data_IF_287647329527
#
_entry.id   IF_287647329527
#
_cell.length_a   1.000
_cell.length_b   1.000
_cell.length_c   1.000
_cell.angle_alpha   90.00
_cell.angle_beta   90.00
_cell.angle_gamma   90.00
#
_symmetry.space_group_name_H-M   'P 1'
#
loop_
_entity.id
_entity.type
_entity.pdbx_description
1 polymer ?
#
# COMPACT_ATOMS: atom_id res chain seq x y z
N UNK A 1 -13.50 21.00 10.60
CA UNK A 1 -14.29 21.01 8.85
C UNK A 1 -14.51 19.93 8.37
N UNK A 2 -15.32 19.05 7.54
CA UNK A 2 -14.54 17.67 7.40
C UNK A 2 -13.41 17.84 7.13
N UNK A 3 -12.95 16.30 6.70
CA UNK A 3 -11.95 15.91 6.38
C UNK A 3 -11.93 16.16 4.84
N UNK A 4 -11.05 16.95 4.31
CA UNK A 4 -11.14 17.36 2.89
C UNK A 4 -10.65 16.27 1.76
N UNK A 5 -10.35 15.13 2.48
CA UNK A 5 -10.04 14.34 1.72
C UNK A 5 -11.16 12.80 1.76
N UNK A 6 -12.13 13.50 2.79
CA UNK A 6 -13.34 12.68 3.25
C UNK A 6 -14.13 12.69 1.80
N UNK A 7 -14.56 11.82 1.39
CA UNK A 7 -15.32 11.72 -0.09
C UNK A 7 -17.13 12.28 0.69
N UNK A 8 -17.88 12.22 -0.52
CA UNK A 8 -19.16 12.37 0.24
C UNK A 8 -19.98 11.55 0.62
N UNK A 9 -20.41 12.01 1.19
CA UNK A 9 -21.65 11.60 2.45
C UNK A 9 -23.22 11.31 1.15
N UNK A 10 -23.46 10.36 0.93
CA UNK A 10 -24.38 9.56 -0.18
C UNK A 10 -25.28 9.13 0.82
N UNK A 11 -26.66 9.32 1.03
CA UNK A 11 -27.70 8.86 1.14
C UNK A 11 -27.99 7.56 0.75
N UNK A 12 -27.80 6.38 0.70
CA UNK A 12 -28.36 4.76 0.01
C UNK A 12 -29.42 4.21 0.47
N UNK A 13 -30.27 4.77 1.34
CA UNK A 13 -31.44 4.15 1.66
C UNK A 13 -31.73 3.79 3.25
N UNK A 14 -32.70 3.05 3.69
CA UNK A 14 -32.64 3.19 4.74
C UNK A 14 -34.09 1.92 5.56
N UNK A 15 -33.93 1.77 6.48
CA UNK A 15 -34.93 0.50 7.00
C UNK A 15 -35.54 1.07 8.00
N UNK A 16 -37.13 0.94 7.89
CA UNK A 16 -38.32 0.40 8.82
C UNK A 16 -37.71 -0.07 9.66
N UNK A 17 -37.71 0.09 11.10
CA UNK A 17 -37.04 -0.66 12.07
C UNK A 17 -38.28 -1.01 13.39
N UNK A 18 -39.57 0.01 13.32
CA UNK A 18 -40.75 -0.13 13.93
C UNK A 18 -41.83 1.05 13.63
N UNK A 19 -42.62 0.52 14.22
CA UNK A 19 -43.81 1.29 14.01
C UNK A 19 -44.48 0.97 14.79
N UNK A 20 -45.02 1.72 15.72
CA UNK A 20 -46.21 1.60 16.43
C UNK A 20 -47.16 3.15 16.81
N UNK A 21 -48.36 3.03 17.27
CA UNK A 21 -49.47 3.97 16.97
C UNK A 21 -48.86 5.43 17.74
N UNK A 22 -47.62 5.81 18.11
CA UNK A 22 -46.87 6.95 18.71
C UNK A 22 -46.15 6.88 18.31
N UNK A 23 -45.13 5.79 17.73
CA UNK A 23 -43.77 6.54 17.43
C UNK A 23 -43.09 5.36 16.35
N UNK A 24 -42.57 6.29 15.37
CA UNK A 24 -41.10 6.10 14.40
C UNK A 24 -39.85 6.05 14.38
N UNK A 25 -39.53 4.51 13.98
CA UNK A 25 -38.72 3.73 14.57
C UNK A 25 -37.90 4.05 12.82
N UNK A 26 -37.16 4.47 12.16
CA UNK A 26 -36.16 4.68 11.24
C UNK A 26 -34.91 5.02 11.01
N UNK A 27 -33.91 3.95 10.51
CA UNK A 27 -32.62 3.98 10.34
C UNK A 27 -32.41 4.30 8.71
N UNK A 28 -31.69 5.38 9.03
CA UNK A 28 -30.59 5.86 7.46
C UNK A 28 -29.31 5.34 7.40
N UNK A 29 -29.35 4.97 6.25
CA UNK A 29 -28.00 4.39 6.02
C UNK A 29 -27.46 5.49 4.78
N UNK A 30 -25.94 5.72 5.00
CA UNK A 30 -25.39 6.48 4.06
C UNK A 30 -23.63 5.75 3.95
N UNK A 31 -23.26 6.18 3.07
CA UNK A 31 -22.08 5.96 2.62
C UNK A 31 -21.32 7.07 2.49
N UNK A 32 -19.78 7.01 2.10
CA UNK A 32 -18.68 7.46 1.67
C UNK A 32 -17.92 6.90 1.24
N UNK A 33 -17.11 7.24 0.02
CA UNK A 33 -16.05 7.09 -0.64
C UNK A 33 -15.00 7.56 -0.31
N UNK A 34 -13.53 6.49 0.27
CA UNK A 34 -12.88 7.21 0.75
C UNK A 34 -11.64 6.45 0.21
N UNK A 35 -10.05 6.86 -0.34
CA UNK A 35 -9.53 6.44 -1.10
C UNK A 35 -8.11 6.11 -0.35
N UNK A 36 -7.79 5.05 0.14
CA UNK A 36 -6.15 5.08 0.65
C UNK A 36 -5.11 4.80 -0.51
N UNK A 37 -4.37 6.12 -0.51
CA UNK A 37 -2.79 6.36 -1.01
C UNK A 37 -2.16 5.42 -0.11
N UNK A 38 -0.87 5.26 -1.10
CA UNK A 38 0.48 4.54 -0.87
C UNK A 38 0.72 5.96 0.18
N UNK A 39 0.85 7.02 0.44
CA UNK A 39 0.76 7.58 1.48
C UNK A 39 0.05 7.37 2.94
N UNK A 40 -1.15 6.75 3.09
CA UNK A 40 -1.98 6.54 3.97
C UNK A 40 -1.39 5.16 4.58
N UNK A 41 0.19 4.53 4.05
CA UNK A 41 0.39 2.87 4.47
C UNK A 41 1.45 3.40 5.30
N UNK A 42 1.68 2.34 6.23
CA UNK A 42 2.77 1.70 6.91
C UNK A 42 3.68 2.04 5.72
N UNK A 43 3.94 1.43 4.71
CA UNK A 43 5.01 1.12 3.70
C UNK A 43 5.96 2.36 3.34
N UNK A 44 4.81 3.07 2.74
CA UNK A 44 5.48 5.08 2.80
C UNK A 44 6.50 4.93 4.14
N UNK A 45 6.21 4.80 4.85
CA UNK A 45 6.76 5.27 6.44
C UNK A 45 8.52 4.50 6.03
N UNK A 46 7.83 3.18 5.97
CA UNK A 46 9.24 2.48 5.80
C UNK A 46 10.13 2.60 4.56
N UNK A 47 9.26 3.04 3.53
CA UNK A 47 10.46 3.42 2.66
C UNK A 47 11.00 4.47 2.47
N UNK A 48 10.23 5.34 3.02
CA UNK A 48 10.85 7.18 3.45
C UNK A 48 11.76 6.30 4.23
N UNK A 49 11.75 6.23 5.21
CA UNK A 49 12.95 5.72 6.63
C UNK A 49 14.23 4.99 6.10
N UNK A 50 14.03 4.64 4.53
CA UNK A 50 15.62 3.57 4.23
C UNK A 50 16.60 4.87 3.55
N UNK A 51 17.61 4.42 3.99
CA UNK A 51 19.13 5.77 3.29
C UNK A 51 18.66 5.08 2.06
N UNK A 52 19.20 6.46 1.38
CA UNK A 52 19.46 6.76 -0.04
C UNK A 52 20.32 5.08 -1.09
N UNK A 53 19.47 4.80 -2.19
CA UNK A 53 20.48 3.98 -2.60
C UNK A 53 21.81 4.16 -3.08
N UNK A 54 22.84 3.38 -2.59
CA UNK A 54 24.27 3.87 -2.83
C UNK A 54 25.00 2.73 -3.48
N UNK A 55 24.23 1.54 -3.67
CA UNK A 55 25.37 0.30 -4.55
C UNK A 55 23.97 -0.40 -4.59
N UNK A 56 24.03 -0.53 -6.09
CA UNK A 56 24.00 -2.00 -6.46
C UNK A 56 24.90 -3.24 -6.96
N UNK A 57 25.03 -4.53 -6.18
CA UNK A 57 26.13 -5.37 -6.25
C UNK A 57 25.43 -6.28 -7.04
N UNK A 58 25.80 -6.60 -8.15
CA UNK A 58 25.14 -7.95 -9.06
C UNK A 58 26.02 -8.98 -8.79
N UNK A 59 26.14 -10.59 -8.57
CA UNK A 59 27.08 -11.55 -8.57
C UNK A 59 26.03 -12.49 -9.27
N UNK A 60 26.80 -13.19 -10.35
CA UNK A 60 26.56 -14.08 -11.63
C UNK A 60 27.56 -15.48 -10.97
N UNK A 61 26.32 -16.38 -10.71
CA UNK A 61 27.35 -17.95 -10.60
C UNK A 61 26.60 -18.54 -11.67
N UNK A 62 27.27 -19.37 -12.47
CA UNK A 62 26.43 -20.12 -13.76
C UNK A 62 26.31 -21.42 -12.84
N UNK A 63 25.18 -21.58 -14.17
CA UNK A 63 24.72 -23.05 -13.68
C UNK A 63 25.31 -24.31 -14.44
N UNK A 64 26.18 -23.84 -15.53
CA UNK A 64 27.34 -24.97 -15.99
C UNK A 64 28.89 -24.88 -15.39
N UNK A 65 29.43 -25.72 -15.45
CA UNK A 65 29.96 -27.17 -16.41
C UNK A 65 28.55 -28.58 -16.25
N UNK A 66 27.54 -28.47 -15.18
CA UNK A 66 26.74 -29.63 -15.32
C UNK A 66 25.82 -30.00 -14.17
N UNK A 67 26.03 -29.16 -13.15
CA UNK A 67 25.50 -29.85 -11.95
C UNK A 67 24.58 -28.11 -11.14
N UNK A 68 24.94 -27.81 -11.92
CA UNK A 68 23.75 -26.11 -11.26
C UNK A 68 24.93 -25.47 -10.55
N UNK A 69 24.60 -24.34 -10.21
CA UNK A 69 25.37 -23.03 -9.29
C UNK A 69 26.50 -23.80 -8.48
N UNK A 70 28.00 -23.37 -8.27
CA UNK A 70 28.94 -24.07 -7.54
C UNK A 70 29.00 -23.53 -6.45
N UNK A 71 28.65 -22.39 -6.62
CA UNK A 71 28.72 -21.27 -5.30
C UNK A 71 30.34 -20.19 -5.40
N UNK A 72 30.66 -20.59 -6.49
CA UNK A 72 32.02 -19.49 -6.91
C UNK A 72 31.32 -18.58 -7.93
N UNK A 73 31.32 -17.38 -7.47
CA UNK A 73 30.81 -16.12 -8.54
C UNK A 73 31.96 -16.03 -9.53
N UNK A 74 31.45 -16.26 -10.76
CA UNK A 74 32.66 -15.62 -12.05
C UNK A 74 32.34 -14.05 -12.15
N UNK A 75 31.24 -13.82 -12.24
CA UNK A 75 30.47 -12.14 -12.56
C UNK A 75 30.47 -11.46 -11.28
N UNK A 76 30.84 -10.62 -11.00
CA UNK A 76 30.81 -9.17 -10.33
C UNK A 76 30.54 -7.96 -10.61
N UNK A 77 29.33 -7.24 -10.62
CA UNK A 77 29.39 -5.99 -11.21
C UNK A 77 28.60 -5.14 -9.90
N UNK A 78 29.66 -3.61 -9.97
CA UNK A 78 28.91 -2.75 -8.82
C UNK A 78 28.65 -1.71 -9.70
N UNK A 79 27.67 -0.94 -8.67
CA UNK A 79 27.01 -0.03 -9.63
C UNK A 79 26.37 1.28 -8.41
N UNK A 80 27.73 2.19 -8.14
CA UNK A 80 27.72 3.40 -7.55
C UNK A 80 26.81 4.16 -7.72
N UNK A 81 25.89 4.69 -7.11
CA UNK A 81 25.38 5.51 -7.09
C UNK A 81 25.23 7.05 -6.55
N UNK A 82 25.55 8.22 -7.13
CA UNK A 82 25.67 9.79 -6.71
C UNK A 82 24.92 9.95 -5.49
N UNK A 83 25.56 10.35 -4.34
CA UNK A 83 25.18 11.22 -3.06
C UNK A 83 24.48 12.56 -3.52
N UNK A 84 23.08 13.17 -3.09
CA UNK A 84 22.59 14.06 -3.28
C UNK A 84 23.33 15.00 -1.69
#
# INVERSE_FOLDING_TARGET
>A
MPDPQGGEIVYVGGTLLDLNRYELYYQFDFTAKYEITEEDTRQAEDVNALPDLSLLSIDVDYIDPGTGPDGDIEHHLEMRFPQN
#
